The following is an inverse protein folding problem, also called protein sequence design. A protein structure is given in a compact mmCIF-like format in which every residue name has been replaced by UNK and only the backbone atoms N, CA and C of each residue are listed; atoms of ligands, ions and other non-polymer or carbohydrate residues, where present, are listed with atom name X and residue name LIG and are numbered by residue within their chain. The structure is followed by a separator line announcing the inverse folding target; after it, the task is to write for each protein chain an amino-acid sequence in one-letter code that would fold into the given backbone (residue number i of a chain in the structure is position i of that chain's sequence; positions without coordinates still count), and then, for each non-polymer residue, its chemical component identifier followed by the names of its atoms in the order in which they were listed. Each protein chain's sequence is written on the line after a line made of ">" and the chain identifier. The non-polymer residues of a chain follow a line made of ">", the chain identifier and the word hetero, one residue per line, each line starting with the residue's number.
data_IF_315011967381
#
_entry.id   IF_315011967381
#
_cell.length_a   1.000
_cell.length_b   1.000
_cell.length_c   1.000
_cell.angle_alpha   90.00
_cell.angle_beta   90.00
_cell.angle_gamma   90.00
#
_symmetry.space_group_name_H-M   'P 1'
#
loop_
_entity.id
_entity.type
_entity.pdbx_description
1 polymer ?
#
# COMPACT_ATOMS: atom_id res chain seq x y z
N UNK A 1 -13.84 15.60 18.59
CA UNK A 1 -13.25 15.75 18.64
C UNK A 1 -12.05 16.69 17.85
N UNK A 2 -10.74 17.15 19.23
CA UNK A 2 -10.17 17.92 18.01
C UNK A 2 -9.24 17.24 16.98
N UNK A 3 -8.89 17.95 16.01
CA UNK A 3 -7.91 17.85 15.02
C UNK A 3 -6.55 17.40 15.22
N UNK A 4 -5.84 17.86 16.90
CA UNK A 4 -4.94 17.06 17.07
C UNK A 4 -4.78 15.87 17.42
N UNK A 5 -6.13 15.46 18.11
CA UNK A 5 -6.47 14.15 18.97
C UNK A 5 -6.50 12.70 17.03
N UNK A 6 -7.48 13.77 16.65
CA UNK A 6 -7.16 12.37 15.44
C UNK A 6 -6.28 12.44 14.28
N UNK A 7 -5.46 13.28 14.44
CA UNK A 7 -4.19 13.55 13.43
C UNK A 7 -2.97 12.18 14.19
N UNK A 8 -2.97 11.95 15.63
CA UNK A 8 -2.37 10.77 16.08
C UNK A 8 -2.92 9.77 16.27
N UNK A 9 -4.39 10.14 16.14
CA UNK A 9 -4.67 8.40 16.20
C UNK A 9 -4.37 7.47 15.07
N UNK A 10 -4.18 8.66 13.79
CA UNK A 10 -4.30 8.30 12.89
C UNK A 10 -2.84 7.81 12.41
N UNK A 11 -1.49 8.45 12.55
CA UNK A 11 -0.29 7.87 12.76
C UNK A 11 -0.08 6.83 13.59
N UNK A 12 -0.78 6.83 14.52
CA UNK A 12 -0.42 5.38 15.44
C UNK A 12 -1.06 4.41 14.71
N UNK A 13 -1.88 4.23 13.76
CA UNK A 13 -2.34 3.34 13.45
C UNK A 13 -2.05 3.19 12.14
N UNK A 14 -1.53 3.70 11.65
CA UNK A 14 -0.49 3.63 10.06
C UNK A 14 1.29 3.08 10.83
N UNK A 15 1.50 3.55 12.35
CA UNK A 15 2.56 2.73 12.68
C UNK A 15 2.16 0.91 13.42
N UNK A 16 1.35 0.76 13.28
CA UNK A 16 0.65 -0.68 13.84
C UNK A 16 0.98 -1.47 12.94
N UNK A 17 -0.10 -0.93 11.24
CA UNK A 17 -0.11 -2.07 10.39
C UNK A 17 1.26 -1.70 9.98
N UNK A 18 2.62 -0.99 9.74
CA UNK A 18 3.81 -1.61 9.68
C UNK A 18 4.31 -2.60 10.56
N UNK A 19 4.55 -2.25 11.63
CA UNK A 19 4.72 -3.12 12.73
C UNK A 19 3.84 -4.58 12.46
N UNK A 20 3.04 -4.76 12.39
CA UNK A 20 1.85 -5.91 12.18
C UNK A 20 2.45 -6.38 10.85
N UNK A 21 2.90 -5.71 10.25
CA UNK A 21 3.22 -6.58 8.84
C UNK A 21 4.43 -6.70 9.18
N UNK A 22 5.73 -6.90 9.24
CA UNK A 22 7.01 -6.80 9.73
C UNK A 22 6.92 -8.08 10.25
N UNK A 23 6.02 -8.20 11.52
CA UNK A 23 5.79 -9.22 12.73
C UNK A 23 5.11 -10.65 11.98
N UNK A 24 4.26 -10.24 11.47
CA UNK A 24 3.95 -11.39 10.26
C UNK A 24 4.61 -12.02 9.06
N UNK A 25 5.81 -11.04 8.65
CA UNK A 25 6.24 -11.68 8.22
C UNK A 25 7.86 -12.35 8.63
N UNK A 26 8.08 -12.19 9.37
CA UNK A 26 9.02 -12.69 10.82
C UNK A 26 8.58 -14.27 10.97
N UNK A 27 6.92 -13.99 11.28
CA UNK A 27 6.22 -15.37 11.79
C UNK A 27 5.71 -16.72 10.72
N UNK A 28 6.05 -15.81 9.81
CA UNK A 28 5.71 -16.71 8.25
C UNK A 28 7.45 -17.34 8.30
N UNK A 29 8.25 -17.13 8.49
CA UNK A 29 9.68 -17.17 8.25
C UNK A 29 10.13 -18.31 8.90
N UNK A 30 9.87 -17.90 10.64
CA UNK A 30 9.91 -19.33 11.34
C UNK A 30 8.87 -20.61 11.53
N UNK A 31 7.66 -20.08 11.51
CA UNK A 31 6.77 -21.06 10.95
C UNK A 31 6.65 -21.90 10.07
N UNK A 32 7.47 -21.43 9.06
CA UNK A 32 7.87 -22.47 7.76
C UNK A 32 9.04 -22.98 7.56
N UNK A 33 9.82 -22.45 8.49
CA UNK A 33 11.46 -23.48 9.19
C UNK A 33 10.90 -24.36 10.08
N UNK A 34 9.82 -24.13 10.73
CA UNK A 34 9.26 -25.30 12.14
C UNK A 34 8.09 -26.10 10.88
N UNK A 35 7.92 -25.98 10.16
CA UNK A 35 6.69 -27.13 8.75
C UNK A 35 7.96 -27.71 8.34
N UNK A 36 8.83 -27.18 7.78
CA UNK A 36 10.19 -27.90 6.48
C UNK A 36 10.50 -28.99 7.94
N UNK A 37 10.91 -28.26 8.86
CA UNK A 37 11.63 -29.66 10.07
C UNK A 37 10.43 -30.31 10.07
N UNK A 38 9.54 -30.45 10.62
CA UNK A 38 8.25 -31.45 11.09
C UNK A 38 8.17 -31.84 9.40
N UNK A 39 8.57 -31.86 8.00
CA UNK A 39 7.78 -32.15 6.86
C UNK A 39 6.17 -31.91 6.99
N UNK A 40 5.70 -31.05 7.91
CA UNK A 40 4.22 -30.66 7.35
C UNK A 40 3.87 -29.63 6.18
N UNK A 41 3.61 -30.73 5.47
CA UNK A 41 2.75 -29.44 4.40
C UNK A 41 1.58 -28.14 4.89
N UNK A 42 0.66 -28.53 5.77
CA UNK A 42 -0.38 -27.69 6.37
C UNK A 42 -0.42 -28.11 8.16
N UNK A 43 -0.05 -26.99 8.80
CA UNK A 43 -1.12 -27.23 9.91
C UNK A 43 -2.12 -26.11 10.48
N UNK A 44 -2.61 -26.46 11.45
CA UNK A 44 -3.86 -25.83 12.11
C UNK A 44 -3.46 -25.07 12.77
N UNK A 45 -4.16 -23.43 12.76
CA UNK A 45 -4.46 -22.47 13.89
C UNK A 45 -5.60 -22.76 14.41
N UNK A 46 -5.33 -23.47 15.97
CA UNK A 46 -6.57 -23.51 16.95
C UNK A 46 -6.58 -22.44 18.35
N UNK A 47 -7.94 -21.94 18.35
CA UNK A 47 -8.04 -21.37 19.00
C UNK A 47 -8.78 -22.00 20.22
N UNK A 48 -8.30 -22.17 21.42
CA UNK A 48 -9.18 -23.41 21.85
C UNK A 48 -9.34 -24.95 21.44
N UNK A 49 -10.63 -25.18 21.19
CA UNK A 49 -11.00 -26.34 20.92
C UNK A 49 -11.57 -26.11 19.19
N UNK A 50 -11.85 -24.63 18.88
CA UNK A 50 -11.36 -24.66 17.42
C UNK A 50 -10.58 -24.18 16.54
N UNK A 51 -10.92 -24.99 14.99
CA UNK A 51 -10.14 -24.77 14.16
C UNK A 51 -10.13 -23.59 13.71
N UNK A 52 -9.78 -22.12 14.08
CA UNK A 52 -9.34 -21.08 13.21
C UNK A 52 -9.20 -20.60 12.00
N UNK A 53 -8.16 -21.43 11.53
CA UNK A 53 -7.23 -21.58 9.93
C UNK A 53 -6.61 -22.49 9.93
N UNK A 54 -5.78 -22.31 8.15
CA UNK A 54 -5.24 -23.67 8.19
C UNK A 54 -3.82 -22.74 7.41
N UNK A 55 -2.93 -23.20 7.85
CA UNK A 55 -1.56 -22.72 7.23
C UNK A 55 -0.89 -23.87 6.32
N UNK A 56 -0.92 -23.28 4.94
CA UNK A 56 -0.54 -24.24 4.07
C UNK A 56 1.07 -24.04 3.25
N UNK A 57 1.89 -24.79 3.20
CA UNK A 57 2.71 -24.42 2.19
C UNK A 57 2.84 -24.80 0.98
N UNK A 58 2.87 -23.78 0.38
CA UNK A 58 2.68 -23.94 -1.58
C UNK A 58 4.14 -24.24 -2.04
N UNK A 59 3.89 -25.95 -2.69
CA UNK A 59 5.37 -26.09 -3.71
C UNK A 59 5.94 -24.68 -4.68
N UNK A 60 7.05 -25.00 -4.59
CA UNK A 60 7.88 -24.14 -5.45
C UNK A 60 6.88 -24.57 -7.11
N UNK A 61 6.97 -23.48 -7.69
CA UNK A 61 6.32 -23.52 -8.67
C UNK A 61 7.23 -22.82 -9.56
N UNK A 62 7.09 -23.58 -10.51
CA UNK A 62 7.94 -23.08 -11.48
C UNK A 62 7.52 -21.82 -12.00
N UNK A 63 8.38 -20.38 -12.30
CA UNK A 63 7.96 -19.60 -12.71
C UNK A 63 8.83 -19.08 -13.75
N UNK A 64 8.33 -18.35 -14.85
CA UNK A 64 8.99 -17.56 -16.04
C UNK A 64 9.32 -16.11 -15.50
N UNK A 65 10.94 -15.80 -15.58
CA UNK A 65 11.05 -14.82 -15.19
C UNK A 65 11.39 -14.27 -16.44
N UNK A 66 10.78 -12.87 -16.91
CA UNK A 66 10.86 -12.12 -18.56
C UNK A 66 12.58 -11.12 -17.90
N UNK A 67 13.64 -11.68 -18.32
CA UNK A 67 14.63 -11.18 -18.44
C UNK A 67 15.17 -9.68 -18.97
N UNK A 68 13.70 -9.46 -20.43
CA UNK A 68 14.23 -7.74 -20.30
C UNK A 68 11.98 -8.17 -20.89
N UNK A 69 11.82 -6.53 -20.42
CA UNK A 69 10.39 -6.59 -20.26
C UNK A 69 9.93 -5.72 -21.61
N UNK A 70 11.49 -5.09 -22.34
CA UNK A 70 10.95 -4.38 -23.30
C UNK A 70 10.47 -5.23 -24.55
N UNK A 71 11.65 -5.84 -24.76
CA UNK A 71 11.82 -7.05 -25.84
C UNK A 71 10.23 -8.21 -25.79
N UNK A 72 9.79 -8.27 -24.38
CA UNK A 72 8.83 -9.09 -24.23
C UNK A 72 7.39 -8.45 -24.78
N UNK A 73 7.48 -6.97 -24.49
CA UNK A 73 6.19 -6.08 -24.48
C UNK A 73 6.04 -6.04 -26.66
N UNK A 74 7.79 -5.87 -26.94
CA UNK A 74 7.42 -5.57 -28.52
C UNK A 74 6.99 -7.24 -29.15
N UNK A 75 7.21 -8.21 -28.52
CA UNK A 75 6.69 -9.30 -28.99
C UNK A 75 5.40 -9.51 -28.76
N UNK A 76 5.15 -9.24 -27.65
CA UNK A 76 3.84 -9.44 -27.53
C UNK A 76 2.46 -8.11 -28.29
N UNK A 77 2.83 -7.13 -28.18
CA UNK A 77 2.49 -5.83 -29.95
C UNK A 77 2.49 -6.71 -31.38
N UNK A 78 3.67 -7.66 -31.56
CA UNK A 78 3.55 -8.22 -32.90
C UNK A 78 2.80 -9.54 -33.01
N UNK A 79 2.41 -9.91 -31.92
CA UNK A 79 1.90 -11.64 -32.21
C UNK A 79 0.35 -11.44 -31.67
N UNK A 80 0.13 -11.04 -29.90
CA UNK A 80 -0.83 -10.81 -29.58
C UNK A 80 -1.66 -9.45 -29.12
N UNK A 81 -1.86 -8.78 -30.11
CA UNK A 81 -1.89 -7.24 -29.58
C UNK A 81 -3.42 -7.30 -28.56
N UNK A 82 -3.95 -7.99 -28.80
CA UNK A 82 -5.45 -7.88 -27.75
C UNK A 82 -5.24 -8.22 -26.57
N UNK A 83 -4.03 -8.67 -26.09
CA UNK A 83 -3.31 -8.81 -25.02
C UNK A 83 -2.89 -8.04 -24.39
N UNK A 84 -2.35 -6.91 -24.91
CA UNK A 84 -1.70 -5.89 -24.19
C UNK A 84 -2.41 -4.46 -24.49
N UNK A 85 -2.52 -3.95 -22.78
CA UNK A 85 -3.09 -2.69 -22.75
C UNK A 85 -1.85 -1.81 -22.79
N UNK A 86 -2.65 -0.79 -23.62
CA UNK A 86 -1.08 0.47 -23.83
C UNK A 86 -1.82 1.55 -22.20
N UNK A 87 -1.17 2.29 -21.87
CA UNK A 87 -1.37 2.96 -21.05
C UNK A 87 -0.17 3.89 -20.76
N UNK A 88 -0.50 5.13 -20.22
CA UNK A 88 0.03 6.11 -19.73
C UNK A 88 1.23 6.02 -18.81
N UNK A 89 2.76 6.02 -18.74
CA UNK A 89 2.61 5.71 -17.01
C UNK A 89 2.29 6.58 -16.14
N UNK A 90 2.02 6.56 -14.47
CA UNK A 90 1.32 7.07 -13.98
C UNK A 90 1.96 8.59 -13.73
N UNK A 91 3.56 8.66 -13.78
CA UNK A 91 4.20 9.17 -13.02
C UNK A 91 4.60 10.62 -14.12
N UNK A 92 4.28 9.98 -15.13
CA UNK A 92 4.15 11.19 -16.29
C UNK A 92 3.00 11.55 -16.87
N UNK A 93 1.55 11.54 -16.28
CA UNK A 93 0.28 11.55 -16.41
C UNK A 93 0.18 13.17 -16.12
N UNK A 94 0.71 13.40 -14.70
CA UNK A 94 0.93 14.93 -14.25
C UNK A 94 1.52 16.03 -14.64
N UNK A 95 2.59 15.40 -15.47
CA UNK A 95 4.09 16.24 -16.45
C UNK A 95 3.04 16.49 -17.70
N UNK A 96 2.78 15.56 -18.28
CA UNK A 96 1.44 15.82 -19.33
C UNK A 96 0.80 16.63 -19.12
N UNK A 97 -0.38 16.60 -18.31
CA UNK A 97 -1.64 17.18 -17.99
C UNK A 97 -0.98 18.62 -17.62
N UNK A 98 0.13 19.19 -17.07
CA UNK A 98 0.20 20.26 -17.00
C UNK A 98 0.71 21.46 -17.84
N UNK A 99 0.90 20.61 -18.90
CA UNK A 99 1.24 21.41 -20.53
C UNK A 99 -0.63 22.03 -21.10
N UNK A 100 -1.50 21.66 -20.66
CA UNK A 100 -2.55 21.98 -20.81
C UNK A 100 -3.25 23.51 -19.89
N UNK A 101 -3.96 23.34 -20.91
CA UNK A 101 -4.39 25.59 -20.17
C UNK A 101 -5.89 24.68 -19.92
N UNK A 102 -6.29 25.67 -18.63
CA UNK A 102 -7.76 25.88 -18.31
C UNK A 102 -8.42 27.38 -18.36
N UNK A 103 -9.46 27.60 -19.23
CA UNK A 103 -9.66 28.78 -19.17
C UNK A 103 -11.24 28.67 -19.99
N UNK A 104 -12.26 29.40 -18.88
CA UNK A 104 -13.31 29.56 -19.12
C UNK A 104 -14.22 28.42 -19.28
N UNK A 105 -13.93 27.20 -18.49
CA UNK A 105 -14.55 26.12 -18.97
C UNK A 105 -14.27 24.89 -20.03
N UNK A 106 -12.83 25.25 -20.69
CA UNK A 106 -12.03 25.07 -21.98
C UNK A 106 -11.28 24.47 -21.20
N UNK A 107 -10.38 23.21 -21.85
CA UNK A 107 -9.62 23.02 -21.29
C UNK A 107 -8.57 22.90 -22.93
N UNK A 108 -7.49 23.50 -23.18
CA UNK A 108 -6.57 23.92 -24.26
C UNK A 108 -5.65 22.94 -24.06
N UNK A 109 -4.91 22.33 -25.10
CA UNK A 109 -4.19 21.31 -25.33
C UNK A 109 -2.97 22.47 -25.37
N UNK A 110 -1.93 21.60 -25.37
CA UNK A 110 -0.36 22.37 -25.72
C UNK A 110 -0.30 23.17 -27.39
N UNK A 111 -1.36 22.75 -28.32
CA UNK A 111 -0.89 23.62 -29.68
C UNK A 111 -2.04 24.82 -29.45
N UNK A 112 -2.70 24.80 -29.11
CA UNK A 112 -3.73 25.60 -28.93
C UNK A 112 -5.38 25.20 -29.00
N UNK A 113 -5.71 24.04 -29.42
CA UNK A 113 -6.65 23.67 -29.68
C UNK A 113 -7.43 22.69 -28.90
N UNK A 114 -8.80 23.44 -28.19
CA UNK A 114 -9.80 23.08 -27.21
C UNK A 114 -9.92 21.39 -27.55
N UNK A 115 -9.94 20.70 -26.16
CA UNK A 115 -10.12 19.38 -25.96
C UNK A 115 -11.24 19.00 -25.47
N UNK A 116 -11.92 17.71 -25.84
CA UNK A 116 -13.39 17.52 -25.70
C UNK A 116 -13.28 16.16 -24.41
N UNK A 117 -12.28 15.52 -24.69
CA UNK A 117 -11.63 14.33 -23.94
C UNK A 117 -10.90 14.10 -22.10
N UNK A 118 -10.53 15.65 -21.86
CA UNK A 118 -10.25 16.18 -21.13
C UNK A 118 -11.32 17.40 -20.12
N UNK A 119 -11.33 16.60 -19.05
CA UNK A 119 -12.15 17.58 -17.89
C UNK A 119 -11.55 18.35 -17.10
N UNK A 120 -11.54 19.50 -16.86
CA UNK A 120 -11.06 20.28 -15.15
C UNK A 120 -11.92 19.89 -14.34
N UNK A 121 -11.69 19.92 -13.20
CA UNK A 121 -12.40 19.61 -12.00
C UNK A 121 -11.83 20.51 -11.28
N UNK A 122 -12.03 21.62 -10.34
CA UNK A 122 -11.52 22.04 -9.16
C UNK A 122 -11.83 21.23 -7.79
N UNK A 123 -11.05 20.33 -7.64
CA UNK A 123 -11.37 19.29 -5.56
C UNK A 123 -11.11 20.29 -4.89
N UNK A 124 -11.87 20.40 -3.82
CA UNK A 124 -11.90 20.87 -2.42
C UNK A 124 -10.90 20.31 -1.75
N UNK A 125 -10.25 20.98 -0.96
CA UNK A 125 -8.99 20.84 -0.55
C UNK A 125 -9.20 19.12 1.06
N UNK A 126 -7.73 18.46 0.22
CA UNK A 126 -7.72 17.13 1.13
C UNK A 126 -6.18 16.91 1.63
N UNK A 127 -6.57 16.54 3.04
CA UNK A 127 -5.52 16.69 3.92
C UNK A 127 -4.64 15.10 3.52
N UNK A 128 -2.88 15.47 3.45
CA UNK A 128 -2.15 14.53 3.33
C UNK A 128 -1.35 14.65 4.67
N UNK A 129 -0.69 13.40 4.94
CA UNK A 129 -0.06 12.79 6.10
C UNK A 129 1.37 12.90 5.46
N UNK A 130 2.79 14.06 6.47
CA UNK A 130 3.68 13.94 6.22
C UNK A 130 4.15 13.91 7.92
N UNK A 131 5.17 13.02 7.82
CA UNK A 131 6.32 13.20 8.89
C UNK A 131 7.39 13.85 8.91
N UNK A 132 7.75 14.83 9.80
CA UNK A 132 8.69 15.37 9.89
C UNK A 132 9.84 14.70 11.07
N UNK A 133 11.06 14.96 10.29
CA UNK A 133 12.29 14.47 11.06
C UNK A 133 11.70 13.20 11.99
N UNK A 134 12.27 13.08 12.95
CA UNK A 134 11.97 12.16 14.32
C UNK A 134 10.91 12.20 14.50
N UNK A 135 9.97 12.29 14.44
CA UNK A 135 8.23 12.43 14.43
C UNK A 135 7.42 10.53 14.16
N UNK A 136 8.57 9.86 13.33
CA UNK A 136 8.43 8.14 13.10
C UNK A 136 8.16 8.28 14.62
N UNK A 137 9.80 8.07 15.18
CA UNK A 137 10.28 7.56 16.42
C UNK A 137 10.03 7.89 17.63
N UNK A 138 9.64 9.60 17.71
CA UNK A 138 8.72 9.72 18.85
C UNK A 138 7.66 8.76 19.17
N UNK A 139 6.51 8.47 18.03
CA UNK A 139 5.11 8.19 18.25
C UNK A 139 5.23 6.73 18.23
N UNK A 140 6.58 6.25 18.12
CA UNK A 140 6.96 4.31 18.35
C UNK A 140 7.45 4.15 19.79
N UNK A 141 8.26 5.15 20.50
CA UNK A 141 8.27 5.46 21.94
C UNK A 141 7.26 5.61 22.64
N UNK A 142 6.75 6.76 22.49
CA UNK A 142 4.70 6.65 22.85
C UNK A 142 3.62 5.72 22.90
N UNK A 143 3.88 4.64 21.71
CA UNK A 143 3.33 3.55 21.43
C UNK A 143 3.52 2.55 22.33
N UNK A 144 4.96 2.69 22.32
CA UNK A 144 5.90 1.33 23.17
C UNK A 144 5.95 1.57 24.71
N UNK A 145 5.46 2.57 25.64
CA UNK A 145 5.61 3.26 26.72
C UNK A 145 4.95 2.66 27.38
N UNK A 146 6.01 1.77 28.33
CA UNK A 146 5.48 0.75 29.68
C UNK A 146 6.55 1.79 30.57
N UNK A 147 6.73 3.16 30.85
CA UNK A 147 7.15 3.87 31.60
C UNK A 147 6.51 5.55 31.44
N UNK A 148 5.55 5.96 31.76
CA UNK A 148 5.80 7.86 32.02
C UNK A 148 5.03 8.43 30.92
N UNK A 149 3.28 8.69 31.64
CA UNK A 149 2.60 9.89 31.65
C UNK A 149 2.19 10.33 30.16
N UNK A 150 2.68 9.75 28.96
CA UNK A 150 1.81 9.86 27.95
C UNK A 150 1.09 8.62 27.08
N UNK A 151 0.26 7.95 27.56
CA UNK A 151 0.15 6.47 26.90
C UNK A 151 -1.32 6.64 25.93
N UNK A 152 -0.99 6.61 24.36
CA UNK A 152 -1.99 6.73 23.86
C UNK A 152 -2.32 4.71 23.91
N UNK A 153 -3.24 4.66 24.26
CA UNK A 153 -3.72 3.32 23.85
C UNK A 153 -4.59 2.96 22.96
N UNK A 154 -3.98 1.87 22.20
CA UNK A 154 -3.63 1.65 20.79
C UNK A 154 -5.16 1.13 20.93
N UNK A 155 -6.25 0.41 22.16
CA UNK A 155 -7.62 0.16 22.28
C UNK A 155 -8.50 1.14 21.78
N UNK A 156 -8.21 1.92 22.67
CA UNK A 156 -9.16 3.55 22.41
C UNK A 156 -9.07 3.94 20.94
N UNK A 157 -7.62 4.00 20.18
CA UNK A 157 -7.73 4.51 18.94
C UNK A 157 -8.09 3.66 17.72
N UNK A 158 -7.83 2.75 18.06
CA UNK A 158 -8.44 1.28 16.87
C UNK A 158 -10.42 1.19 17.20
N UNK A 159 -10.69 2.11 18.34
CA UNK A 159 -12.31 2.13 18.68
C UNK A 159 -12.94 0.11 18.73
N UNK A 160 -11.44 -0.70 19.07
CA UNK A 160 -12.12 -2.08 19.53
C UNK A 160 -12.57 -2.06 21.03
N UNK A 161 -13.56 -2.92 21.08
CA UNK A 161 -14.63 -2.96 22.28
C UNK A 161 -13.69 -4.46 23.05
#
# INVERSE_FOLDING_TARGET
>A
MAIKDLSLRLAAISLLADQAKRLKDELRAELKTEMDNLGADRVKAELGDEVVAYITTTKPKFKWVVQNQRQFVQWVKDNIPAEIVETVRESSIDAILDKFNYVDDLVIDPNGEPVDWLIGTESEPYLTTKFHGEGREKLRNAIIGLNGSQEIDVRKVLELE
#
